data_IF_752301765831
#
_entry.id   IF_752301765831
#
_cell.length_a   1.000
_cell.length_b   1.000
_cell.length_c   1.000
_cell.angle_alpha   90.00
_cell.angle_beta   90.00
_cell.angle_gamma   90.00
#
_symmetry.space_group_name_H-M   'P 1'
#
loop_
_entity.id
_entity.type
_entity.pdbx_description
1 polymer ?
#
# COMPACT_ATOMS: atom_id res chain seq x y z
N UNK A 1 -18.40 -2.00 -10.93
CA UNK A 1 -18.08 -1.07 -10.03
C UNK A 1 -16.26 -0.76 -10.10
N UNK A 2 -16.25 1.06 -10.16
CA UNK A 2 -14.96 1.22 -10.11
C UNK A 2 -14.04 1.89 -8.88
N UNK A 3 -13.04 1.35 -8.78
CA UNK A 3 -12.38 1.61 -6.62
C UNK A 3 -10.92 2.56 -7.54
N UNK A 4 -11.00 3.80 -7.00
CA UNK A 4 -9.94 4.80 -7.73
C UNK A 4 -9.48 5.34 -6.59
N UNK A 5 -7.82 5.17 -6.56
CA UNK A 5 -6.71 5.64 -5.70
C UNK A 5 -6.34 6.72 -5.98
N UNK A 6 -6.23 8.26 -5.30
CA UNK A 6 -5.74 9.17 -5.15
C UNK A 6 -4.55 9.08 -4.97
N UNK A 7 -3.36 9.98 -6.02
CA UNK A 7 -2.65 9.86 -5.69
C UNK A 7 -1.91 11.76 -6.06
N UNK A 8 -1.12 12.50 -5.46
CA UNK A 8 -1.27 13.81 -5.74
C UNK A 8 0.33 13.80 -5.75
N UNK A 9 1.35 12.44 -5.96
CA UNK A 9 2.90 12.82 -5.66
C UNK A 9 3.14 12.03 -7.22
N UNK A 10 4.10 12.52 -7.68
CA UNK A 10 4.80 11.98 -9.26
C UNK A 10 4.36 10.50 -8.97
N UNK A 11 3.89 10.27 -10.85
CA UNK A 11 3.50 8.94 -11.15
C UNK A 11 4.93 8.29 -10.88
N UNK A 12 4.85 6.77 -10.58
CA UNK A 12 6.05 6.05 -10.49
C UNK A 12 5.39 4.55 -11.64
N UNK A 13 6.44 4.14 -12.43
CA UNK A 13 6.24 2.73 -12.72
C UNK A 13 5.74 1.60 -11.69
N UNK A 14 6.00 1.61 -10.40
CA UNK A 14 6.01 0.37 -9.61
C UNK A 14 4.99 0.69 -8.26
N UNK A 15 3.98 2.32 -9.15
CA UNK A 15 2.75 2.53 -7.81
C UNK A 15 1.81 1.48 -7.55
N UNK A 16 1.60 0.24 -8.82
CA UNK A 16 0.41 -0.63 -8.56
C UNK A 16 0.94 -1.73 -7.67
N UNK A 17 2.61 -2.14 -7.75
CA UNK A 17 3.26 -3.13 -7.25
C UNK A 17 3.31 -2.63 -5.38
N UNK A 18 2.32 -1.63 -5.32
CA UNK A 18 2.81 -1.27 -3.68
C UNK A 18 1.33 -2.39 -3.19
N UNK A 19 2.00 -2.42 -1.64
CA UNK A 19 0.95 -3.73 -1.40
C UNK A 19 -0.06 -3.44 -0.67
N UNK A 20 -0.31 -1.75 -0.23
CA UNK A 20 -1.81 -1.44 -0.22
C UNK A 20 -2.67 -1.44 -1.14
N UNK A 21 -2.72 -1.86 -2.51
CA UNK A 21 -3.58 -2.43 -3.67
C UNK A 21 -4.22 -3.61 -2.86
N UNK A 22 -3.97 -4.59 -2.09
CA UNK A 22 -3.77 -5.88 -1.60
C UNK A 22 -5.18 -5.74 -0.35
N UNK A 23 -5.18 -4.75 0.52
CA UNK A 23 -5.78 -3.95 0.98
C UNK A 23 -7.30 -3.86 0.84
N UNK A 24 -7.02 -2.84 -0.03
CA UNK A 24 -8.27 -2.12 -0.93
C UNK A 24 -9.06 -3.00 -1.38
N UNK A 25 -8.30 -4.44 -2.57
CA UNK A 25 -8.86 -5.37 -2.76
C UNK A 25 -10.01 -6.47 -2.15
N UNK A 26 -8.78 -6.39 -1.04
CA UNK A 26 -9.65 -7.43 0.20
C UNK A 26 -10.95 -6.57 0.84
N UNK A 27 -11.06 -5.32 1.08
CA UNK A 27 -11.98 -4.92 1.35
C UNK A 27 -12.77 -4.50 0.33
N UNK A 28 -13.08 -4.75 -1.15
CA UNK A 28 -13.33 -4.34 -2.69
C UNK A 28 -14.46 -5.65 -2.37
N UNK A 29 -13.56 -6.84 -2.30
CA UNK A 29 -14.24 -7.93 -2.66
C UNK A 29 -15.07 -8.17 -1.32
N UNK A 30 -14.84 -7.78 -0.52
CA UNK A 30 -16.20 -7.94 0.95
C UNK A 30 -17.15 -6.76 1.08
N UNK A 31 -16.79 -6.28 0.65
CA UNK A 31 -17.92 -4.70 0.11
C UNK A 31 -18.75 -5.02 -0.76
N UNK A 32 -18.63 -5.66 -1.55
CA UNK A 32 -19.25 -5.67 -3.27
C UNK A 32 -18.85 -6.76 -3.82
N UNK A 33 -19.76 -8.04 -2.85
CA UNK A 33 -19.54 -9.33 -3.04
C UNK A 33 -20.71 -9.54 -4.47
N UNK A 34 -20.33 -10.32 -5.34
CA UNK A 34 -20.61 -10.91 -6.38
C UNK A 34 -20.36 -9.55 -7.86
N UNK A 35 -19.83 -8.38 -7.60
CA UNK A 35 -19.57 -7.58 -8.86
C UNK A 35 -18.60 -7.40 -8.72
N UNK A 36 -18.24 -7.15 -10.59
CA UNK A 36 -17.09 -6.72 -11.20
C UNK A 36 -16.32 -5.60 -10.87
N UNK A 37 -15.33 -6.03 -10.51
CA UNK A 37 -14.51 -4.67 -9.95
C UNK A 37 -13.09 -4.24 -10.33
N UNK A 38 -13.08 -2.99 -10.73
CA UNK A 38 -11.78 -2.30 -11.10
C UNK A 38 -11.01 -1.66 -10.47
N UNK A 39 -9.84 -1.26 -10.86
CA UNK A 39 -9.07 -0.40 -9.65
C UNK A 39 -8.38 0.42 -10.66
N UNK A 40 -8.29 1.88 -9.94
CA UNK A 40 -7.31 2.42 -11.09
C UNK A 40 -6.83 3.71 -9.73
N UNK A 41 -5.47 4.21 -10.06
CA UNK A 41 -4.79 5.21 -9.87
C UNK A 41 -5.03 6.86 -10.39
N UNK A 42 -5.53 7.91 -9.67
CA UNK A 42 -5.68 8.70 -10.00
C UNK A 42 -4.80 10.05 -10.03
N UNK A 43 -3.98 10.44 -11.04
CA UNK A 43 -2.77 11.63 -10.64
C UNK A 43 -3.50 13.37 -10.80
N UNK A 44 -4.10 13.89 -9.98
CA UNK A 44 -4.59 15.21 -10.17
C UNK A 44 -4.02 15.86 -10.67
N UNK A 45 -2.90 16.02 -10.47
CA UNK A 45 -1.79 16.81 -10.84
C UNK A 45 -1.00 17.38 -12.69
N UNK A 46 -1.82 15.58 -13.05
CA UNK A 46 -1.48 15.44 -14.03
C UNK A 46 -2.78 14.74 -15.07
N UNK A 47 -3.58 15.04 -14.18
CA UNK A 47 -5.45 14.14 -14.85
C UNK A 47 -5.20 13.14 -15.27
N UNK A 48 -3.91 12.21 -14.84
CA UNK A 48 -3.66 10.89 -15.56
C UNK A 48 -4.13 9.52 -14.97
N UNK A 49 -5.34 8.90 -15.51
CA UNK A 49 -5.94 7.86 -14.53
C UNK A 49 -4.91 6.10 -15.11
N UNK A 50 -4.12 5.63 -14.36
CA UNK A 50 -3.91 4.36 -14.46
C UNK A 50 -4.61 3.44 -14.17
N UNK A 51 -4.53 2.23 -14.86
CA UNK A 51 -5.49 1.12 -14.44
C UNK A 51 -4.29 0.48 -13.71
N UNK A 52 -4.95 -0.35 -12.29
CA UNK A 52 -4.05 -1.03 -11.87
C UNK A 52 -4.27 -2.51 -12.39
N UNK A 53 -3.35 -2.96 -12.38
CA UNK A 53 -3.74 -4.80 -12.54
C UNK A 53 -3.98 -5.44 -12.09
N UNK A 54 -4.43 -7.02 -12.02
CA UNK A 54 -4.46 -7.91 -11.13
C UNK A 54 -3.59 -8.34 -10.99
N UNK A 55 -3.82 -8.49 -9.29
CA UNK A 55 -2.36 -8.91 -8.26
C UNK A 55 -1.41 -9.95 -8.73
N UNK A 56 -0.60 -9.40 -8.54
CA UNK A 56 0.51 -10.69 -8.46
C UNK A 56 0.84 -11.65 -7.41
N UNK A 57 0.49 -11.21 -6.12
CA UNK A 57 0.26 -12.08 -4.91
C UNK A 57 0.21 -10.87 -3.91
N UNK A 58 -1.38 -11.42 -3.87
CA UNK A 58 -2.20 -10.65 -3.03
C UNK A 58 -2.12 -11.20 -1.13
N UNK A 59 -1.95 -12.63 -1.37
CA UNK A 59 -1.58 -13.04 -0.35
C UNK A 59 -0.75 -13.29 0.61
N UNK A 60 0.37 -13.00 -0.33
CA UNK A 60 1.91 -12.75 0.54
C UNK A 60 1.83 -11.04 1.35
N UNK A 61 1.12 -9.97 0.06
CA UNK A 61 0.68 -8.46 0.83
C UNK A 61 -0.08 -8.74 2.18
N UNK A 62 -1.09 -9.10 1.98
CA UNK A 62 -2.39 -9.08 3.38
C UNK A 62 -1.36 -10.15 4.34
N UNK A 63 -0.14 -11.11 4.46
CA UNK A 63 0.38 -11.43 5.39
C UNK A 63 1.39 -10.43 5.75
N UNK A 64 2.11 -9.88 5.04
CA UNK A 64 2.95 -8.77 5.74
C UNK A 64 1.92 -7.89 6.70
N UNK A 65 0.90 -7.46 6.17
CA UNK A 65 -0.14 -6.57 7.19
C UNK A 65 -0.24 -7.63 8.43
N UNK A 66 -1.06 -8.36 8.35
CA UNK A 66 -0.87 -9.34 9.30
C UNK A 66 0.24 -9.31 10.77
N UNK A 67 1.11 -9.72 10.21
CA UNK A 67 2.52 -10.04 10.55
C UNK A 67 2.76 -8.36 11.27
N UNK A 68 2.80 -7.22 10.95
CA UNK A 68 2.92 -6.16 11.05
C UNK A 68 1.90 -5.50 12.28
N UNK A 69 0.74 -6.08 11.86
CA UNK A 69 0.00 -5.35 13.19
C UNK A 69 0.20 -6.76 14.15
N UNK A 70 0.60 -7.66 14.44
CA UNK A 70 0.81 -8.61 15.35
C UNK A 70 1.94 -8.07 16.20
N UNK A 71 3.17 -7.55 15.33
CA UNK A 71 4.39 -6.63 16.15
C UNK A 71 4.13 -5.53 16.86
N UNK A 72 3.17 -4.65 16.85
CA UNK A 72 2.36 -3.97 16.97
C UNK A 72 1.32 -4.14 18.08
N UNK A 73 0.82 -4.67 18.17
CA UNK A 73 -0.05 -5.51 19.58
C UNK A 73 1.44 -5.72 20.41
N UNK A 74 2.16 -6.26 20.13
CA UNK A 74 3.63 -6.85 21.14
C UNK A 74 3.96 -5.69 21.56
N UNK A 75 3.98 -4.69 20.95
CA UNK A 75 5.60 -3.35 21.01
C UNK A 75 6.22 -3.62 20.67
N UNK A 76 6.42 -4.83 19.61
CA UNK A 76 8.04 -4.81 18.36
C UNK A 76 7.57 -3.65 17.77
N UNK A 77 9.01 -3.32 17.91
CA UNK A 77 9.57 -1.67 16.73
C UNK A 77 10.95 -1.75 16.96
N UNK A 78 11.30 -3.26 15.98
CA UNK A 78 12.69 -3.13 15.83
C UNK A 78 13.37 -1.72 14.24
N UNK A 79 14.25 -1.49 14.98
CA UNK A 79 14.93 -0.46 13.85
C UNK A 79 15.29 -1.19 12.74
N UNK A 80 15.03 -0.35 11.48
CA UNK A 80 15.90 -1.06 9.93
C UNK A 80 15.99 0.05 9.66
N UNK A 81 17.48 -0.05 9.42
CA UNK A 81 18.32 0.67 8.58
C UNK A 81 17.90 0.57 6.90
N UNK A 82 17.18 1.28 6.20
CA UNK A 82 16.77 1.63 5.25
C UNK A 82 17.35 2.70 4.61
N UNK A 83 18.77 3.04 3.61
CA UNK A 83 18.94 3.90 3.27
C UNK A 83 17.89 4.62 2.39
N UNK A 84 16.84 4.52 1.78
CA UNK A 84 15.74 5.01 1.42
C UNK A 84 15.28 6.03 2.18
N UNK A 85 15.20 5.54 3.43
CA UNK A 85 13.86 6.25 4.47
C UNK A 85 14.92 6.99 5.32
N UNK A 86 16.04 6.76 5.65
CA UNK A 86 17.26 7.19 6.76
C UNK A 86 18.07 8.10 5.30
N UNK A 87 18.23 9.82 6.08
CA UNK A 87 17.63 10.12 7.36
C UNK A 87 16.44 10.93 6.97
N UNK A 88 15.23 10.68 6.58
CA UNK A 88 13.83 11.33 6.00
C UNK A 88 12.83 10.81 7.03
N UNK A 89 13.32 9.68 7.45
CA UNK A 89 12.46 9.33 8.75
C UNK A 89 12.19 10.23 9.80
N UNK A 90 10.74 10.58 10.00
CA UNK A 90 10.35 11.27 10.97
C UNK A 90 10.80 11.31 12.45
N UNK A 91 10.98 9.52 12.95
CA UNK A 91 11.51 8.93 14.19
C UNK A 91 13.59 8.69 14.03
N UNK A 92 13.69 9.93 12.76
CA UNK A 92 15.43 9.06 12.38
C UNK A 92 15.86 8.91 13.98
N UNK A 93 15.94 10.10 14.79
CA UNK A 93 16.94 10.43 15.81
C UNK A 93 16.74 9.54 17.07
N UNK A 94 15.28 8.56 17.07
CA UNK A 94 14.96 7.77 18.21
C UNK A 94 14.75 6.38 17.80
N UNK A 95 14.96 6.18 16.05
CA UNK A 95 15.40 4.96 16.45
C UNK A 95 16.49 3.99 16.63
N UNK A 96 16.53 3.06 17.24
CA UNK A 96 17.70 2.00 17.35
C UNK A 96 18.61 2.71 18.38
N UNK A 97 18.16 3.42 19.61
CA UNK A 97 18.14 3.25 20.62
C UNK A 97 17.28 2.54 21.57
#
# INVERSE_FOLDING_TARGET
>A
MRIQRLRTGRRTKSEHDNEIYALIRRGAAQRYAGRRVSFETFYPGTDETVPVPPPKNDPKSLKNYSDAIKAIELGEFPPTSDNRYCPSCPCYFICGT
#
